data_IF_277387988014
#
_entry.id   IF_277387988014
#
_cell.length_a   1.000
_cell.length_b   1.000
_cell.length_c   1.000
_cell.angle_alpha   90.00
_cell.angle_beta   90.00
_cell.angle_gamma   90.00
#
_symmetry.space_group_name_H-M   'P 1'
#
loop_
_entity.id
_entity.type
_entity.pdbx_description
1 polymer ?
#
# COMPACT_ATOMS: atom_id res chain seq x y z
N UNK A 1 -17.44 12.09 19.35
CA UNK A 1 -17.24 11.44 20.79
C UNK A 1 -16.60 12.20 21.56
N UNK A 2 -16.12 14.19 21.27
CA UNK A 2 -15.83 14.96 21.87
C UNK A 2 -16.52 16.35 21.97
N UNK A 3 -17.64 16.04 22.64
CA UNK A 3 -18.94 17.13 23.08
C UNK A 3 -18.76 17.20 24.52
N UNK A 4 -18.13 16.17 25.56
CA UNK A 4 -18.10 15.93 26.61
C UNK A 4 -17.75 16.96 27.68
N UNK A 5 -16.45 17.48 27.58
CA UNK A 5 -15.30 18.14 28.18
C UNK A 5 -15.91 19.98 28.26
N UNK A 6 -16.27 20.68 27.12
CA UNK A 6 -16.72 21.95 27.75
C UNK A 6 -17.78 22.11 27.85
N UNK A 7 -18.78 21.41 28.41
CA UNK A 7 -20.26 21.28 28.93
C UNK A 7 -19.76 21.28 30.83
N UNK A 8 -18.70 20.69 30.91
CA UNK A 8 -18.23 20.77 32.45
C UNK A 8 -17.71 22.32 32.80
N UNK A 9 -16.81 23.03 32.17
CA UNK A 9 -16.13 24.57 32.97
C UNK A 9 -17.70 25.40 32.69
N UNK A 10 -18.06 24.98 31.75
CA UNK A 10 -19.76 26.05 31.50
C UNK A 10 -20.70 25.73 32.69
N UNK A 11 -21.35 24.82 33.12
CA UNK A 11 -21.96 24.25 34.18
C UNK A 11 -21.02 25.46 35.62
N UNK A 12 -20.13 24.54 35.96
CA UNK A 12 -18.97 25.34 36.65
C UNK A 12 -18.78 27.22 37.07
N UNK A 13 -19.24 27.80 35.93
CA UNK A 13 -19.66 29.51 35.76
C UNK A 13 -21.05 29.69 35.94
N UNK A 14 -21.85 28.98 35.24
CA UNK A 14 -23.11 29.04 35.55
C UNK A 14 -23.64 28.48 37.00
N UNK A 15 -23.05 27.85 37.77
CA UNK A 15 -23.06 27.66 39.44
C UNK A 15 -22.89 28.65 40.08
N UNK A 16 -21.65 29.32 39.54
CA UNK A 16 -20.65 30.59 40.07
C UNK A 16 -21.84 31.76 39.95
N UNK A 17 -22.19 31.73 38.84
CA UNK A 17 -23.13 33.04 38.51
C UNK A 17 -24.27 32.68 39.32
N UNK A 18 -25.30 31.47 39.30
CA UNK A 18 -26.23 31.26 40.25
C UNK A 18 -25.65 31.32 42.13
N UNK A 19 -24.91 31.40 42.27
CA UNK A 19 -24.68 31.48 44.05
C UNK A 19 -24.23 33.09 44.07
N UNK A 20 -23.76 33.15 42.97
CA UNK A 20 -23.33 34.98 43.50
C UNK A 20 -25.36 35.46 42.95
N UNK A 21 -26.08 35.27 42.11
CA UNK A 21 -27.36 35.28 41.89
C UNK A 21 -28.30 35.39 43.30
N UNK A 22 -28.30 34.35 43.50
CA UNK A 22 -28.54 33.39 44.94
C UNK A 22 -28.52 34.96 46.34
N UNK A 23 -26.82 34.69 46.64
CA UNK A 23 -26.40 36.15 46.97
C UNK A 23 -26.76 37.49 47.39
N UNK A 24 -27.01 37.78 45.60
CA UNK A 24 -27.34 39.34 45.62
C UNK A 24 -29.03 38.80 45.86
N UNK A 25 -29.76 38.49 45.49
CA UNK A 25 -31.17 37.40 45.55
C UNK A 25 -31.78 37.46 47.24
N UNK A 26 -30.71 36.92 47.56
CA UNK A 26 -30.42 36.50 49.51
C UNK A 26 -30.16 37.81 49.96
N UNK A 27 -29.67 38.79 49.68
CA UNK A 27 -29.49 39.96 50.06
C UNK A 27 -30.79 41.22 49.87
N UNK A 28 -31.22 41.16 48.61
CA UNK A 28 -32.47 41.82 48.55
C UNK A 28 -33.57 41.19 49.06
N UNK A 29 -34.07 39.80 49.01
CA UNK A 29 -35.05 39.36 49.91
C UNK A 29 -34.99 39.48 51.35
N UNK A 30 -33.62 39.55 52.06
CA UNK A 30 -33.25 40.15 52.82
C UNK A 30 -33.64 41.52 53.44
N UNK A 31 -33.56 42.06 52.11
CA UNK A 31 -33.99 43.61 52.81
C UNK A 31 -35.48 44.08 52.06
N UNK A 32 -36.41 42.81 51.47
CA UNK A 32 -37.40 42.76 51.06
C UNK A 32 -38.41 42.67 52.42
N UNK A 33 -37.74 41.46 53.17
CA UNK A 33 -38.51 41.17 54.35
C UNK A 33 -38.19 41.58 55.73
N UNK A 34 -37.32 42.11 55.52
CA UNK A 34 -36.71 43.13 56.61
C UNK A 34 -38.24 44.20 56.81
N UNK A 35 -39.64 43.76 57.44
CA UNK A 35 -40.38 44.38 58.19
C UNK A 35 -39.96 45.98 58.58
N UNK A 36 -40.78 47.00 57.78
CA UNK A 36 -41.15 48.13 58.57
C UNK A 36 -41.76 47.66 59.84
N UNK A 37 -41.20 47.92 61.01
CA UNK A 37 -42.11 48.26 62.32
C UNK A 37 -42.78 48.96 62.56
N UNK A 38 -43.88 49.45 62.34
CA UNK A 38 -44.84 50.16 62.77
C UNK A 38 -45.31 50.84 64.08
N UNK A 39 -43.96 51.03 64.91
CA UNK A 39 -44.55 51.00 65.77
C UNK A 39 -44.73 52.85 66.34
N UNK A 40 -45.77 53.46 66.23
CA UNK A 40 -46.20 54.50 66.38
C UNK A 40 -45.15 55.36 67.24
N UNK A 41 -45.52 56.69 66.62
CA UNK A 41 -44.89 57.84 67.23
C UNK A 41 -43.50 58.79 67.14
N UNK A 42 -43.78 59.46 66.95
CA UNK A 42 -42.32 60.75 66.43
C UNK A 42 -41.02 60.10 67.33
N UNK A 43 -40.02 59.72 66.63
CA UNK A 43 -38.29 59.78 67.36
C UNK A 43 -37.20 60.22 66.25
N UNK A 44 -37.47 61.64 65.49
CA UNK A 44 -35.97 61.88 65.15
C UNK A 44 -35.43 61.02 64.01
N UNK A 45 -34.99 61.96 63.09
CA UNK A 45 -34.65 61.94 61.97
C UNK A 45 -33.25 61.06 61.95
N UNK A 46 -32.68 60.41 62.39
CA UNK A 46 -31.75 60.04 62.69
C UNK A 46 -31.62 58.46 62.83
N UNK A 47 -32.66 58.07 62.78
CA UNK A 47 -32.40 56.36 62.57
C UNK A 47 -32.71 55.99 61.39
N UNK A 48 -33.36 56.92 60.65
CA UNK A 48 -33.67 56.15 59.45
C UNK A 48 -32.74 56.34 58.40
N UNK A 49 -31.86 57.63 58.32
CA UNK A 49 -30.34 57.90 57.65
C UNK A 49 -29.40 56.79 58.15
N UNK A 50 -29.50 56.57 59.32
CA UNK A 50 -28.34 55.34 59.70
C UNK A 50 -28.47 54.21 58.72
N UNK A 51 -30.32 53.52 58.88
CA UNK A 51 -30.20 52.37 57.92
C UNK A 51 -29.52 52.67 56.85
N UNK A 52 -30.00 53.31 56.10
CA UNK A 52 -29.03 54.04 54.61
C UNK A 52 -27.40 53.67 54.58
N UNK A 53 -27.02 54.53 55.52
CA UNK A 53 -25.69 54.72 55.64
C UNK A 53 -25.24 52.85 56.00
N UNK A 54 -25.93 52.26 56.64
CA UNK A 54 -25.16 51.15 57.03
C UNK A 54 -25.65 50.20 55.72
N UNK A 55 -26.11 50.23 54.99
CA UNK A 55 -26.59 49.58 53.73
C UNK A 55 -25.64 50.00 52.72
N UNK A 56 -25.25 51.31 52.41
CA UNK A 56 -24.51 52.13 51.37
C UNK A 56 -22.75 50.95 52.06
N UNK A 57 -22.21 51.23 53.53
CA UNK A 57 -21.63 50.81 53.79
C UNK A 57 -21.40 48.87 53.39
N UNK A 58 -21.85 48.26 53.75
CA UNK A 58 -22.29 46.87 52.74
C UNK A 58 -22.21 47.05 51.67
N UNK A 59 -23.02 47.16 50.82
CA UNK A 59 -22.51 47.73 49.70
C UNK A 59 -21.01 47.83 49.12
N UNK A 60 -20.31 48.77 49.60
CA UNK A 60 -19.14 49.40 49.38
C UNK A 60 -18.12 48.25 50.19
N UNK A 61 -18.73 47.11 51.26
CA UNK A 61 -17.54 45.84 51.72
C UNK A 61 -17.67 45.07 50.41
N UNK A 62 -18.86 44.90 49.86
CA UNK A 62 -19.22 43.32 49.21
C UNK A 62 -18.59 44.13 47.61
N UNK A 63 -18.38 45.33 47.23
CA UNK A 63 -17.99 45.95 46.07
C UNK A 63 -16.63 45.39 45.83
N UNK A 64 -15.98 46.15 47.48
CA UNK A 64 -14.54 46.04 47.72
C UNK A 64 -13.93 44.31 47.53
N UNK A 65 -14.44 43.45 48.17
CA UNK A 65 -14.24 42.20 48.10
C UNK A 65 -14.12 41.68 46.56
N UNK A 66 -15.60 42.15 45.61
CA UNK A 66 -15.89 41.61 44.35
C UNK A 66 -14.79 41.76 43.16
N UNK A 67 -14.25 43.23 43.54
CA UNK A 67 -13.10 43.96 42.76
C UNK A 67 -11.99 43.64 43.20
N UNK A 68 -11.80 43.00 44.18
CA UNK A 68 -10.36 42.42 45.06
C UNK A 68 -10.06 41.50 44.55
N UNK A 69 -10.96 40.23 44.89
CA UNK A 69 -11.14 38.52 44.49
C UNK A 69 -11.62 38.37 42.82
N UNK A 70 -12.58 39.49 42.12
CA UNK A 70 -13.13 38.95 40.98
C UNK A 70 -12.08 39.76 39.59
N UNK A 71 -11.10 40.73 39.84
CA UNK A 71 -10.05 41.31 39.12
C UNK A 71 -9.13 39.44 38.36
N UNK A 72 -8.78 39.44 39.76
CA UNK A 72 -7.75 38.07 38.81
C UNK A 72 -8.10 37.07 38.31
N UNK A 73 -9.11 36.41 38.52
CA UNK A 73 -9.78 35.35 37.76
C UNK A 73 -10.85 35.60 36.48
N UNK A 74 -10.93 36.93 36.17
CA UNK A 74 -11.66 37.60 34.98
C UNK A 74 -10.23 37.70 33.92
N UNK A 75 -9.24 38.22 34.07
CA UNK A 75 -8.78 38.76 33.74
C UNK A 75 -7.75 37.10 33.17
N UNK A 76 -7.05 36.25 33.83
CA UNK A 76 -6.89 34.51 33.43
C UNK A 76 -7.44 34.22 32.75
N UNK A 77 -8.90 34.63 32.76
CA UNK A 77 -10.07 33.59 31.95
C UNK A 77 -10.00 34.04 30.75
N UNK A 78 -9.76 35.60 30.54
CA UNK A 78 -9.78 36.23 29.01
C UNK A 78 -8.18 36.61 28.22
N UNK A 79 -7.51 35.80 29.28
CA UNK A 79 -6.21 35.55 29.03
C UNK A 79 -5.75 34.20 28.21
N UNK A 80 -6.30 33.30 29.30
CA UNK A 80 -6.18 31.90 28.55
C UNK A 80 -7.34 31.67 27.35
N UNK A 81 -8.34 32.03 27.08
CA UNK A 81 -9.36 32.08 26.29
C UNK A 81 -8.20 32.93 24.85
N UNK A 82 -7.74 34.02 25.03
CA UNK A 82 -6.72 34.72 23.92
C UNK A 82 -5.70 34.06 23.89
N UNK A 83 -4.82 33.24 24.48
CA UNK A 83 -3.66 31.98 24.20
C UNK A 83 -3.92 30.94 23.49
N UNK A 84 -5.33 30.56 24.07
CA UNK A 84 -5.86 29.20 23.86
C UNK A 84 -6.03 29.15 21.74
N UNK A 85 -6.71 30.69 21.77
CA UNK A 85 -7.19 30.61 19.85
C UNK A 85 -5.77 31.11 19.70
N UNK A 86 -5.14 32.21 20.18
CA UNK A 86 -3.64 32.19 19.52
C UNK A 86 -2.99 30.86 19.17
N UNK A 87 -3.18 29.91 20.15
CA UNK A 87 -2.58 28.63 20.31
C UNK A 87 -3.15 27.76 18.74
N UNK A 88 -4.48 27.63 18.65
CA UNK A 88 -4.89 27.27 17.82
C UNK A 88 -5.20 27.49 16.20
N UNK A 89 -5.05 28.72 16.26
CA UNK A 89 -4.41 29.66 14.96
C UNK A 89 -3.65 29.09 14.51
N UNK A 90 -2.23 29.76 15.59
CA UNK A 90 -1.00 28.65 15.24
C UNK A 90 -0.77 27.35 14.42
N UNK A 91 -1.24 26.44 15.47
CA UNK A 91 -1.57 25.23 15.02
C UNK A 91 -2.11 24.66 13.47
N UNK A 92 -3.05 25.45 13.36
CA UNK A 92 -3.64 25.25 11.84
C UNK A 92 -2.77 26.26 10.85
N UNK A 93 -1.94 26.89 10.84
CA UNK A 93 -1.11 27.40 10.33
C UNK A 93 -0.04 26.58 10.14
N UNK A 94 0.22 25.94 10.91
CA UNK A 94 1.79 24.87 10.88
C UNK A 94 0.92 23.78 9.90
N UNK A 95 0.14 23.58 10.09
CA UNK A 95 -0.64 22.35 9.59
C UNK A 95 -0.93 22.47 8.13
N UNK A 96 -1.14 23.65 7.76
CA UNK A 96 -1.60 24.14 6.31
C UNK A 96 0.21 24.75 5.54
N UNK A 97 0.74 25.04 6.21
CA UNK A 97 2.34 24.78 6.08
C UNK A 97 2.71 23.21 5.57
N UNK A 98 2.66 22.68 6.59
CA UNK A 98 3.19 21.08 6.28
C UNK A 98 2.40 20.00 5.50
N UNK A 99 1.24 20.30 5.43
CA UNK A 99 -0.19 19.86 4.10
C UNK A 99 0.81 20.16 2.64
N UNK A 100 0.57 21.65 2.32
CA UNK A 100 1.52 22.26 1.02
C UNK A 100 3.02 21.29 0.74
N UNK A 101 3.58 21.20 2.32
CA UNK A 101 5.00 20.75 1.58
C UNK A 101 4.62 19.33 1.35
N UNK A 102 3.64 18.45 2.22
CA UNK A 102 3.25 16.92 1.56
C UNK A 102 2.37 17.11 0.38
N UNK A 103 1.99 17.88 -0.16
CA UNK A 103 1.50 17.86 -1.73
C UNK A 103 2.48 18.96 -2.76
N UNK A 104 3.23 19.09 -2.18
CA UNK A 104 4.69 19.56 -3.44
C UNK A 104 5.25 18.28 -3.70
N UNK A 105 5.96 17.56 -2.42
CA UNK A 105 7.04 16.35 -2.18
C UNK A 105 5.77 15.22 -2.99
N UNK A 106 4.85 14.89 -3.08
CA UNK A 106 3.96 14.18 -3.69
C UNK A 106 3.61 14.32 -4.74
N UNK A 107 3.60 15.63 -5.28
CA UNK A 107 3.61 16.10 -7.04
C UNK A 107 4.78 15.35 -7.43
N UNK A 108 5.81 15.92 -6.62
CA UNK A 108 7.14 15.84 -7.61
C UNK A 108 7.75 13.95 -7.32
N UNK A 109 6.98 13.42 -6.63
CA UNK A 109 7.43 11.79 -6.34
C UNK A 109 6.28 10.99 -7.97
N UNK A 110 5.13 12.10 -7.64
CA UNK A 110 4.44 11.27 -9.09
C UNK A 110 4.55 11.67 -10.82
N UNK A 111 5.57 13.03 -10.53
CA UNK A 111 6.32 13.31 -11.93
C UNK A 111 7.86 12.48 -11.97
N UNK A 112 8.23 12.00 -11.13
CA UNK A 112 9.23 11.69 -11.10
C UNK A 112 8.82 9.91 -11.36
N UNK A 113 7.65 9.40 -10.87
CA UNK A 113 7.23 8.06 -11.15
C UNK A 113 6.90 7.71 -12.45
N UNK A 114 6.59 8.85 -13.16
CA UNK A 114 5.42 8.72 -14.06
C UNK A 114 6.83 8.23 -15.34
N UNK A 115 8.42 9.20 -15.42
CA UNK A 115 9.11 9.11 -15.96
C UNK A 115 9.88 7.99 -16.02
N UNK A 116 10.18 7.39 -14.36
CA UNK A 116 10.32 5.97 -14.37
C UNK A 116 9.33 4.88 -15.24
N UNK A 117 7.79 4.96 -14.84
CA UNK A 117 7.64 4.10 -15.64
C UNK A 117 7.41 4.73 -17.23
N UNK A 118 7.76 5.04 -17.99
CA UNK A 118 7.59 5.63 -18.85
C UNK A 118 9.46 4.50 -19.37
N UNK A 119 9.92 5.10 -19.14
CA UNK A 119 11.91 4.43 -18.90
C UNK A 119 11.45 3.06 -18.64
N UNK A 120 10.63 2.23 -17.90
CA UNK A 120 10.51 0.77 -17.80
C UNK A 120 9.92 0.23 -18.99
N UNK A 121 8.70 0.62 -19.05
CA UNK A 121 8.07 0.43 -20.53
C UNK A 121 9.09 0.04 -21.60
N UNK A 122 9.65 1.40 -22.00
CA UNK A 122 10.41 1.25 -23.14
C UNK A 122 11.44 0.10 -23.31
N UNK A 123 12.25 -0.24 -21.97
CA UNK A 123 13.04 -1.19 -21.62
C UNK A 123 12.59 -2.04 -21.90
N UNK A 124 10.89 -2.54 -20.88
CA UNK A 124 10.46 -3.92 -21.52
C UNK A 124 10.34 -4.53 -22.81
N UNK A 125 9.65 -3.40 -23.65
CA UNK A 125 9.53 -3.81 -25.17
C UNK A 125 10.53 -3.66 -25.97
N UNK A 126 11.84 -2.73 -25.41
CA UNK A 126 13.27 -3.60 -25.62
C UNK A 126 13.59 -4.93 -25.52
N UNK A 127 13.71 -5.31 -24.25
CA UNK A 127 13.33 -6.60 -23.85
C UNK A 127 12.97 -7.16 -24.52
N UNK A 128 11.66 -7.45 -24.70
CA UNK A 128 10.53 -8.14 -25.60
C UNK A 128 10.94 -8.62 -27.10
N UNK A 129 11.16 -7.01 -27.50
CA UNK A 129 12.24 -7.41 -28.61
C UNK A 129 12.99 -8.39 -29.38
N UNK A 130 13.98 -7.84 -28.46
CA UNK A 130 15.29 -8.52 -28.35
C UNK A 130 15.46 -10.16 -27.90
N UNK A 131 14.25 -10.61 -26.73
CA UNK A 131 13.99 -12.08 -26.52
C UNK A 131 13.54 -12.39 -28.03
N UNK A 132 12.41 -11.63 -28.07
CA UNK A 132 11.62 -12.57 -29.45
C UNK A 132 12.56 -13.15 -30.96
N UNK A 133 13.83 -12.06 -31.32
CA UNK A 133 14.53 -11.70 -32.34
C UNK A 133 15.27 -13.61 -31.84
N UNK A 134 15.91 -13.37 -30.28
CA UNK A 134 16.71 -14.73 -29.99
C UNK A 134 15.75 -16.18 -30.11
N UNK A 135 14.56 -15.95 -29.88
CA UNK A 135 13.99 -17.15 -29.94
C UNK A 135 13.45 -17.23 -31.40
N UNK A 136 13.41 -16.46 -32.45
CA UNK A 136 13.46 -17.09 -33.63
C UNK A 136 14.38 -17.47 -34.35
N UNK A 137 15.78 -16.39 -34.06
CA UNK A 137 17.04 -17.15 -34.28
C UNK A 137 17.80 -18.68 -33.91
N UNK A 138 17.07 -18.63 -32.46
CA UNK A 138 17.44 -19.80 -32.18
C UNK A 138 16.59 -21.25 -32.61
N UNK A 139 15.34 -20.90 -33.11
CA UNK A 139 14.56 -22.29 -33.54
C UNK A 139 14.92 -22.03 -35.07
N UNK A 140 15.17 -20.85 -35.97
CA UNK A 140 15.81 -21.01 -37.35
C UNK A 140 16.92 -22.45 -37.17
N UNK A 141 17.92 -21.75 -36.33
CA UNK A 141 19.32 -22.67 -36.36
C UNK A 141 18.66 -24.41 -35.22
N UNK A 142 18.23 -24.48 -34.69
CA UNK A 142 17.75 -25.74 -34.33
C UNK A 142 16.47 -26.64 -35.72
N UNK A 143 16.02 -25.89 -36.65
CA UNK A 143 15.56 -26.45 -37.71
C UNK A 143 16.08 -26.93 -38.77
N UNK A 144 17.39 -25.92 -38.51
CA UNK A 144 18.79 -26.05 -39.63
C UNK A 144 18.95 -27.10 -39.41
N UNK A 145 19.13 -27.29 -38.10
CA UNK A 145 20.18 -29.01 -37.43
C UNK A 145 19.68 -29.98 -37.49
N UNK A 146 18.19 -29.50 -36.98
CA UNK A 146 17.50 -31.27 -37.64
C UNK A 146 17.58 -31.42 -38.77
N UNK A 147 17.23 -30.65 -40.10
CA UNK A 147 17.34 -30.86 -41.57
C UNK A 147 18.94 -31.84 -41.79
N UNK A 148 19.47 -31.25 -41.54
CA UNK A 148 21.10 -31.79 -41.59
C UNK A 148 20.87 -33.08 -41.22
N UNK A 149 20.62 -33.25 -39.46
CA UNK A 149 20.76 -34.70 -39.03
C UNK A 149 19.65 -35.68 -39.68
N UNK A 150 18.54 -35.22 -39.74
CA UNK A 150 17.32 -36.02 -40.52
C UNK A 150 18.47 -36.32 -41.72
N UNK A 151 18.64 -35.71 -42.89
CA UNK A 151 19.59 -35.96 -44.25
C UNK A 151 20.62 -37.35 -43.83
N UNK A 152 21.06 -36.50 -42.84
CA UNK A 152 22.32 -37.62 -42.68
C UNK A 152 21.87 -39.11 -42.20
N UNK A 153 20.76 -38.63 -41.17
CA UNK A 153 19.78 -40.55 -40.75
C UNK A 153 19.59 -41.23 -42.19
N UNK A 154 18.68 -40.76 -42.80
CA UNK A 154 18.26 -40.83 -44.09
C UNK A 154 19.79 -41.41 -44.84
N UNK A 155 20.85 -40.83 -45.53
CA UNK A 155 21.70 -41.10 -45.90
C UNK A 155 22.27 -42.36 -45.48
N UNK A 156 22.28 -42.75 -44.21
CA UNK A 156 22.61 -44.05 -42.96
C UNK A 156 21.88 -44.68 -43.35
N UNK A 157 20.78 -44.70 -43.49
CA UNK A 157 19.54 -45.63 -43.38
C UNK A 157 19.44 -46.07 -44.71
N UNK A 158 19.68 -45.46 -46.15
CA UNK A 158 19.68 -45.53 -47.41
C UNK A 158 21.30 -46.72 -47.47
N UNK A 159 21.69 -46.38 -47.25
CA UNK A 159 23.37 -47.42 -47.30
C UNK A 159 23.28 -48.90 -46.77
N UNK A 160 22.36 -48.62 -45.46
CA UNK A 160 21.98 -49.72 -44.31
C UNK A 160 21.05 -50.67 -45.20
N UNK A 161 19.86 -50.20 -45.87
CA UNK A 161 18.81 -51.01 -46.72
C UNK A 161 19.47 -51.16 -47.95
N UNK A 162 20.57 -50.30 -48.79
CA UNK A 162 21.29 -50.78 -49.66
C UNK A 162 21.83 -52.50 -49.87
N UNK A 163 22.94 -52.45 -48.71
CA UNK A 163 23.45 -53.46 -48.14
C UNK A 163 23.16 -54.64 -47.99
N UNK A 164 21.26 -54.59 -46.82
CA UNK A 164 20.47 -55.47 -46.82
C UNK A 164 20.13 -55.82 -48.18
N UNK A 165 19.99 -55.52 -49.46
CA UNK A 165 19.00 -55.75 -50.04
C UNK A 165 20.12 -56.64 -50.98
N UNK A 166 21.31 -56.34 -51.35
CA UNK A 166 22.69 -56.58 -52.01
C UNK A 166 22.68 -58.10 -51.16
N UNK A 167 22.74 -57.68 -49.59
CA UNK A 167 22.86 -59.55 -49.50
C UNK A 167 21.75 -60.35 -49.58
N UNK A 168 20.54 -60.39 -49.35
CA UNK A 168 19.32 -60.75 -49.82
C UNK A 168 19.22 -61.24 -51.19
N UNK A 169 19.87 -60.18 -52.17
CA UNK A 169 20.09 -60.64 -53.36
C UNK A 169 21.34 -61.95 -54.14
N UNK A 170 22.54 -61.73 -53.14
CA UNK A 170 23.37 -62.66 -53.30
C UNK A 170 22.56 -64.67 -52.65
N UNK A 171 22.22 -64.35 -51.53
CA UNK A 171 21.72 -65.10 -50.76
C UNK A 171 20.73 -65.73 -51.84
N UNK A 172 19.65 -64.96 -52.34
CA UNK A 172 18.70 -65.42 -53.05
C UNK A 172 18.89 -66.29 -54.90
N UNK A 173 20.14 -65.76 -54.93
CA UNK A 173 21.33 -66.63 -56.15
C UNK A 173 21.68 -67.44 -55.78
N UNK A 174 22.69 -67.69 -54.35
CA UNK A 174 22.86 -68.70 -54.31
C UNK A 174 21.96 -69.76 -53.87
N UNK A 175 20.96 -69.48 -53.64
CA UNK A 175 19.72 -70.32 -53.31
C UNK A 175 19.11 -71.11 -55.00
N UNK A 176 18.90 -70.33 -55.71
CA UNK A 176 18.90 -70.65 -57.16
C UNK A 176 19.82 -71.27 -57.93
N UNK A 177 20.87 -71.14 -57.44
CA UNK A 177 22.52 -71.86 -58.51
C UNK A 177 22.35 -73.35 -57.54
N UNK A 178 22.65 -73.27 -55.84
CA UNK A 178 22.09 -74.53 -55.59
C UNK A 178 21.03 -75.55 -55.88
N UNK A 179 19.57 -74.96 -56.45
CA UNK A 179 18.65 -75.30 -56.50
C UNK A 179 18.78 -75.87 -57.84
N UNK A 180 19.24 -75.32 -58.89
CA UNK A 180 19.83 -75.92 -60.81
C UNK A 180 20.83 -76.34 -60.98
N UNK A 181 22.05 -76.13 -60.06
CA UNK A 181 23.22 -76.52 -60.00
C UNK A 181 23.69 -77.91 -60.46
N UNK A 182 22.93 -79.02 -59.61
CA UNK A 182 22.77 -80.48 -59.22
C UNK A 182 22.36 -80.77 -60.66
N UNK A 183 21.04 -80.42 -61.07
CA UNK A 183 20.56 -80.95 -62.46
C UNK A 183 21.14 -80.23 -63.83
N UNK A 184 22.31 -79.70 -63.84
CA UNK A 184 22.98 -79.32 -64.81
C UNK A 184 24.77 -79.72 -64.74
N UNK A 185 25.27 -80.57 -64.02
CA UNK A 185 26.34 -80.89 -64.33
C UNK A 185 26.44 -82.50 -64.12
N UNK A 186 27.42 -82.86 -65.41
CA UNK A 186 27.93 -83.81 -66.11
C UNK A 186 28.64 -84.71 -65.52
N UNK A 187 28.77 -85.71 -66.17
CA UNK A 187 29.98 -86.80 -65.15
C UNK A 187 31.24 -86.16 -65.93
N UNK A 188 31.52 -85.64 -66.97
CA UNK A 188 32.38 -84.96 -67.29
C UNK A 188 33.35 -84.10 -66.72
N UNK A 189 32.73 -83.22 -66.31
CA UNK A 189 32.64 -82.03 -65.02
C UNK A 189 33.17 -82.58 -63.83
N UNK A 190 32.87 -83.22 -63.26
CA UNK A 190 32.82 -84.01 -62.13
C UNK A 190 34.63 -84.45 -62.30
N UNK A 191 34.64 -85.19 -62.87
CA UNK A 191 36.34 -85.55 -63.36
C UNK A 191 37.24 -84.60 -63.54
N UNK A 192 36.69 -83.46 -64.23
CA UNK A 192 38.02 -82.28 -64.43
C UNK A 192 37.90 -81.98 -63.24
N UNK A 193 37.01 -81.29 -62.06
CA UNK A 193 37.14 -80.73 -61.03
C UNK A 193 37.77 -81.59 -60.20
N UNK A 194 37.53 -82.87 -60.22
CA UNK A 194 38.67 -84.13 -59.20
C UNK A 194 40.09 -83.63 -58.92
N UNK A 195 40.45 -83.99 -61.09
CA UNK A 195 41.64 -83.28 -61.55
C UNK A 195 42.29 -82.03 -61.01
N UNK A 196 41.94 -81.43 -61.01
CA UNK A 196 41.96 -79.85 -60.57
C UNK A 196 42.20 -79.63 -59.33
N UNK A 197 41.45 -80.29 -58.42
CA UNK A 197 41.60 -80.00 -57.10
C UNK A 197 42.52 -81.32 -56.83
N UNK A 198 43.36 -82.14 -57.17
CA UNK A 198 44.61 -82.69 -57.12
C UNK A 198 45.71 -82.15 -57.47
N UNK A 199 45.69 -81.46 -58.86
CA UNK A 199 46.55 -80.68 -58.56
C UNK A 199 47.10 -79.23 -57.77
N UNK A 200 45.98 -78.65 -57.16
CA UNK A 200 46.05 -77.32 -56.00
C UNK A 200 46.32 -77.70 -55.09
N UNK A 201 46.03 -79.13 -54.66
CA UNK A 201 46.58 -79.56 -53.53
C UNK A 201 48.27 -79.85 -53.17
N UNK A 202 48.72 -80.18 -54.69
CA UNK A 202 50.29 -80.59 -54.54
C UNK A 202 50.91 -79.52 -54.76
#
# INVERSE_FOLDING_TARGET
MFVGSEAGSMKRLDNIMWLCFYFLVGIISFHLCGQDVWAAENAGSWRSTYDIVLKWINFIILAFVLVKFGRAPLMNFLRGKKENLAREIKQIENKKVELKGKIKETSKILDESEVRFAELKERIVRQGEKKKEAIIQTAQNQSKTMLEDAKRRIDTHFIQAKNKFRAELIDRAIDLAMKRFPKEITAEDNEKLTIEYLTLVK
#
